data_IF_700205135749
#
_entry.id   IF_700205135749
#
_cell.length_a   1.000
_cell.length_b   1.000
_cell.length_c   1.000
_cell.angle_alpha   90.00
_cell.angle_beta   90.00
_cell.angle_gamma   90.00
#
_symmetry.space_group_name_H-M   'P 1'
#
loop_
_entity.id
_entity.type
_entity.pdbx_description
1 polymer ?
#
# COMPACT_ATOMS: atom_id res chain seq x y z
N UNK A 1 -37.72 -28.92 7.27
CA UNK A 1 -36.92 -28.41 8.21
C UNK A 1 -35.82 -28.48 8.82
N UNK A 2 -35.46 -30.10 9.12
CA UNK A 2 -33.86 -30.17 9.44
C UNK A 2 -33.21 -29.97 7.97
N UNK A 3 -33.45 -29.48 6.93
CA UNK A 3 -32.35 -29.02 5.36
C UNK A 3 -32.78 -27.89 5.75
N UNK A 4 -32.98 -27.37 6.05
CA UNK A 4 -33.49 -26.00 6.24
C UNK A 4 -32.62 -25.03 7.29
N UNK A 5 -32.38 -25.35 8.67
CA UNK A 5 -31.77 -25.52 9.88
C UNK A 5 -30.69 -25.86 9.10
N UNK A 6 -30.21 -26.39 8.46
CA UNK A 6 -28.72 -27.05 8.26
C UNK A 6 -28.32 -26.27 7.44
N UNK A 7 -28.89 -25.70 6.39
CA UNK A 7 -28.37 -24.50 5.39
C UNK A 7 -28.20 -23.67 5.70
N UNK A 8 -29.05 -22.83 6.59
CA UNK A 8 -28.75 -21.68 7.72
C UNK A 8 -27.63 -21.67 8.77
N UNK A 9 -27.32 -22.71 9.29
CA UNK A 9 -26.43 -22.83 9.96
C UNK A 9 -24.75 -23.30 8.93
N UNK A 10 -25.13 -23.79 7.60
CA UNK A 10 -23.67 -24.09 7.39
C UNK A 10 -23.00 -23.09 6.21
N UNK A 11 -23.93 -22.44 5.75
CA UNK A 11 -24.08 -21.28 4.74
C UNK A 11 -23.77 -20.14 5.28
N UNK A 12 -24.55 -19.47 6.25
CA UNK A 12 -24.86 -18.08 6.49
C UNK A 12 -23.51 -17.54 7.56
N UNK A 13 -23.35 -18.33 8.38
CA UNK A 13 -21.94 -17.84 9.40
C UNK A 13 -20.28 -18.00 8.45
N UNK A 14 -20.12 -18.73 7.46
CA UNK A 14 -19.17 -18.67 6.55
C UNK A 14 -18.95 -17.49 5.75
N UNK A 15 -20.02 -16.63 5.36
CA UNK A 15 -20.43 -16.33 4.54
C UNK A 15 -20.41 -14.55 4.77
N UNK A 16 -20.60 -14.77 6.35
CA UNK A 16 -20.30 -13.48 7.22
C UNK A 16 -19.20 -13.04 7.66
N UNK A 17 -18.28 -14.31 7.63
CA UNK A 17 -17.00 -14.51 8.05
C UNK A 17 -16.34 -14.06 7.09
N UNK A 18 -16.33 -14.39 6.08
CA UNK A 18 -15.34 -14.58 4.85
C UNK A 18 -14.81 -13.83 4.44
N UNK A 19 -15.29 -12.42 5.34
CA UNK A 19 -15.05 -11.41 3.98
C UNK A 19 -13.52 -10.80 4.48
N UNK A 20 -12.88 -11.41 5.62
CA UNK A 20 -11.56 -10.78 6.15
C UNK A 20 -10.57 -11.93 5.80
N UNK A 21 -10.69 -13.33 5.50
CA UNK A 21 -9.98 -14.10 4.96
C UNK A 21 -8.42 -13.86 3.94
N UNK A 22 -9.27 -13.25 3.18
CA UNK A 22 -8.33 -12.87 1.78
C UNK A 22 -8.62 -14.50 0.98
N UNK A 23 -9.15 -15.50 1.10
CA UNK A 23 -9.54 -16.07 0.56
C UNK A 23 -10.07 -15.88 -0.96
N UNK A 24 -9.47 -16.31 -2.23
CA UNK A 24 -10.34 -15.88 -3.81
C UNK A 24 -11.39 -16.37 -4.18
N UNK A 25 -12.62 -15.87 -4.28
CA UNK A 25 -13.76 -16.35 -4.44
C UNK A 25 -14.11 -17.48 -5.37
N UNK A 26 -12.71 -17.71 -6.33
CA UNK A 26 -12.31 -18.85 -7.41
C UNK A 26 -12.10 -20.16 -6.51
N UNK A 27 -11.20 -20.33 -5.76
CA UNK A 27 -11.00 -21.40 -4.31
C UNK A 27 -12.24 -22.11 -4.12
N UNK A 28 -12.98 -20.98 -3.58
CA UNK A 28 -14.28 -21.80 -3.42
C UNK A 28 -15.04 -21.97 -4.33
N UNK A 29 -15.14 -21.76 -5.47
CA UNK A 29 -16.25 -22.55 -6.74
C UNK A 29 -14.99 -23.66 -7.39
N UNK A 30 -13.86 -23.69 -7.44
CA UNK A 30 -13.05 -24.94 -7.99
C UNK A 30 -13.42 -25.75 -6.58
N UNK A 31 -13.52 -25.64 -5.24
CA UNK A 31 -13.20 -26.86 -4.51
C UNK A 31 -15.23 -27.41 -4.55
N UNK A 32 -16.03 -26.17 -4.57
CA UNK A 32 -17.37 -26.80 -4.87
C UNK A 32 -17.48 -27.54 -6.32
N UNK A 33 -17.02 -27.36 -6.91
CA UNK A 33 -17.32 -28.36 -8.07
C UNK A 33 -16.19 -29.55 -8.52
N UNK A 34 -14.99 -29.59 -8.20
CA UNK A 34 -14.36 -30.87 -7.65
C UNK A 34 -14.82 -31.88 -6.76
N UNK A 35 -15.80 -31.37 -5.59
CA UNK A 35 -16.40 -31.97 -5.11
C UNK A 35 -17.84 -32.16 -5.28
N UNK A 36 -18.88 -31.68 -6.09
CA UNK A 36 -19.87 -31.70 -6.82
C UNK A 36 -19.21 -32.91 -7.72
N UNK A 37 -18.24 -32.96 -8.26
CA UNK A 37 -18.18 -34.03 -9.51
C UNK A 37 -17.84 -35.20 -8.99
N UNK A 38 -17.08 -35.44 -7.77
CA UNK A 38 -16.30 -36.71 -7.62
C UNK A 38 -17.78 -37.41 -6.47
N UNK A 39 -18.69 -36.95 -6.03
CA UNK A 39 -19.34 -37.44 -5.17
C UNK A 39 -21.29 -37.35 -5.69
N UNK A 40 -21.26 -36.46 -6.59
CA UNK A 40 -23.14 -35.81 -6.69
C UNK A 40 -23.14 -35.19 -5.66
N UNK A 41 -24.71 -35.12 -5.65
CA UNK A 41 -25.26 -33.82 -4.95
C UNK A 41 -25.06 -34.28 -3.14
N UNK A 42 -24.49 -35.72 -2.61
CA UNK A 42 -24.07 -36.09 -1.49
C UNK A 42 -23.07 -35.21 -1.36
N UNK A 43 -22.08 -34.94 -2.35
CA UNK A 43 -21.04 -34.31 -2.52
C UNK A 43 -21.18 -32.86 -1.47
N UNK A 44 -21.95 -32.13 -1.59
CA UNK A 44 -22.89 -30.93 -1.39
C UNK A 44 -22.68 -31.04 0.63
N UNK A 45 -23.25 -31.87 1.11
CA UNK A 45 -23.50 -31.94 2.51
C UNK A 45 -22.16 -32.29 2.92
N UNK A 46 -21.17 -32.80 2.43
CA UNK A 46 -19.80 -33.07 3.14
C UNK A 46 -18.78 -32.04 2.48
N UNK A 47 -19.01 -30.96 1.93
CA UNK A 47 -18.30 -30.73 1.80
C UNK A 47 -17.40 -29.55 2.29
N UNK A 48 -18.42 -28.91 3.24
CA UNK A 48 -18.19 -27.97 4.36
C UNK A 48 -16.90 -28.18 5.43
N UNK A 49 -16.98 -29.36 6.00
CA UNK A 49 -16.01 -30.22 6.53
C UNK A 49 -15.28 -30.47 5.74
N UNK A 50 -14.95 -30.51 4.52
CA UNK A 50 -13.64 -31.20 4.01
C UNK A 50 -13.37 -30.02 3.67
N UNK A 51 -13.77 -28.87 3.08
CA UNK A 51 -13.51 -27.20 2.66
C UNK A 51 -12.66 -26.83 3.79
N UNK A 52 -13.27 -26.91 5.08
CA UNK A 52 -12.27 -26.65 6.39
C UNK A 52 -11.17 -27.93 6.32
N UNK A 53 -11.03 -29.01 6.39
CA UNK A 53 -10.23 -29.78 6.54
C UNK A 53 -8.82 -29.44 5.41
N UNK A 54 -9.48 -28.41 3.98
CA UNK A 54 -8.91 -28.28 3.33
C UNK A 54 -8.12 -26.92 2.96
N UNK A 55 -8.65 -26.09 3.74
CA UNK A 55 -8.31 -24.82 3.54
C UNK A 55 -7.30 -25.01 5.15
N UNK A 56 -7.83 -25.67 5.92
CA UNK A 56 -6.15 -25.78 7.58
C UNK A 56 -5.02 -26.53 6.84
N UNK A 57 -4.69 -27.64 5.68
CA UNK A 57 -4.30 -28.08 5.14
C UNK A 57 -3.52 -27.18 4.29
N UNK A 58 -4.15 -26.27 3.63
CA UNK A 58 -3.22 -25.51 2.76
C UNK A 58 -2.68 -24.36 3.53
N UNK A 59 -2.92 -24.08 4.78
CA UNK A 59 -2.31 -23.47 5.20
C UNK A 59 -1.29 -23.65 5.88
N UNK A 60 -0.47 -25.17 5.92
CA UNK A 60 0.53 -26.15 5.81
C UNK A 60 1.24 -26.53 5.34
N UNK A 61 0.98 -26.15 3.63
CA UNK A 61 1.83 -27.18 2.47
C UNK A 61 2.51 -25.73 1.67
N UNK A 62 3.66 -25.28 2.26
CA UNK A 62 4.47 -24.10 1.06
C UNK A 62 4.70 -24.34 -0.14
N UNK A 63 4.12 -25.30 -0.90
CA UNK A 63 4.31 -25.85 -1.99
C UNK A 63 3.22 -25.06 -3.26
N UNK A 64 2.76 -24.90 -2.66
CA UNK A 64 1.11 -24.00 -3.26
C UNK A 64 1.04 -22.49 -3.93
N UNK A 65 2.30 -21.61 -3.64
CA UNK A 65 2.50 -20.06 -3.66
C UNK A 65 2.46 -19.92 -5.17
N UNK A 66 2.27 -21.03 -6.09
CA UNK A 66 2.11 -20.90 -8.03
C UNK A 66 0.53 -20.53 -7.69
N UNK A 67 -0.28 -21.47 -6.89
CA UNK A 67 -2.06 -20.70 -7.02
C UNK A 67 -2.18 -19.41 -6.25
N UNK A 68 -1.01 -19.31 -4.98
CA UNK A 68 -1.30 -17.94 -4.89
C UNK A 68 -0.99 -16.72 -5.76
N UNK A 69 -0.09 -17.15 -6.71
CA UNK A 69 0.30 -16.46 -7.93
C UNK A 69 -0.58 -16.03 -8.99
N UNK A 70 -1.40 -17.29 -9.15
CA UNK A 70 -2.55 -17.23 -10.06
C UNK A 70 -3.84 -16.97 -9.44
N UNK A 71 -4.36 -16.89 -8.17
CA UNK A 71 -5.39 -16.85 -7.52
C UNK A 71 -5.62 -15.61 -6.68
N UNK A 72 -4.67 -15.08 -5.93
CA UNK A 72 -4.41 -13.93 -5.12
C UNK A 72 -4.79 -12.62 -5.86
N UNK A 73 -5.52 -11.94 -4.81
CA UNK A 73 -5.59 -10.85 -5.31
C UNK A 73 -4.54 -9.69 -4.80
N UNK A 74 -3.56 -10.04 -4.29
CA UNK A 74 -2.33 -9.77 -3.77
C UNK A 74 -1.85 -8.87 -4.47
N UNK A 75 -1.89 -7.47 -3.71
CA UNK A 75 -1.14 -6.44 -5.16
C UNK A 75 -0.07 -7.25 -5.39
N UNK A 76 0.15 -7.27 -6.94
CA UNK A 76 0.99 -7.64 -7.81
C UNK A 76 2.14 -7.05 -7.56
N UNK A 77 2.35 -6.04 -7.18
CA UNK A 77 3.53 -5.01 -6.73
C UNK A 77 3.67 -4.34 -5.71
N UNK A 78 4.88 -4.50 -4.96
CA UNK A 78 5.16 -3.54 -3.53
C UNK A 78 4.78 -2.02 -3.53
N UNK A 79 4.15 -1.27 -3.17
CA UNK A 79 3.30 0.27 -2.87
C UNK A 79 4.77 1.43 -3.83
N UNK A 80 6.37 0.88 -4.01
CA UNK A 80 6.63 2.16 -4.21
C UNK A 80 6.81 1.67 -6.02
N UNK A 81 7.02 0.57 -5.91
CA UNK A 81 7.16 -0.14 -6.70
C UNK A 81 5.90 0.30 -8.32
N UNK A 82 4.73 0.02 -7.54
CA UNK A 82 3.59 0.80 -8.31
C UNK A 82 3.56 1.99 -8.71
N UNK A 83 4.03 3.11 -7.37
CA UNK A 83 4.40 4.50 -7.82
C UNK A 83 5.45 4.55 -8.70
N UNK A 84 6.30 3.98 -8.77
CA UNK A 84 7.34 4.19 -9.51
C UNK A 84 7.00 3.90 -11.21
N UNK A 85 6.54 3.04 -11.07
CA UNK A 85 5.38 2.55 -12.63
C UNK A 85 4.56 3.55 -13.48
N UNK A 86 3.53 3.79 -12.70
CA UNK A 86 3.03 5.30 -13.00
C UNK A 86 3.34 6.43 -13.25
N UNK A 87 4.92 6.50 -12.27
CA UNK A 87 5.62 7.85 -12.37
C UNK A 87 6.23 7.56 -14.01
N UNK A 88 6.66 6.31 -14.43
CA UNK A 88 7.06 5.91 -15.83
C UNK A 88 5.90 6.14 -16.54
N UNK A 89 4.73 5.92 -16.74
CA UNK A 89 3.51 5.88 -17.26
C UNK A 89 3.40 7.31 -17.54
N UNK A 90 3.60 8.45 -16.73
CA UNK A 90 3.34 9.48 -17.02
C UNK A 90 2.25 9.84 -16.78
N UNK A 91 1.58 9.25 -15.63
CA UNK A 91 0.11 9.49 -14.80
C UNK A 91 0.10 9.73 -13.05
N UNK A 92 0.50 11.13 -12.88
CA UNK A 92 0.72 11.66 -11.84
C UNK A 92 -1.12 11.86 -11.08
N UNK A 93 -2.08 11.49 -11.89
CA UNK A 93 -3.39 11.74 -11.32
C UNK A 93 -3.41 10.14 -11.03
N UNK A 94 -3.05 8.90 -11.40
CA UNK A 94 -3.66 7.59 -10.48
C UNK A 94 -2.91 7.49 -9.63
N UNK A 95 -1.32 8.37 -9.60
CA UNK A 95 -0.64 8.22 -8.48
C UNK A 95 -0.87 8.98 -7.16
N UNK A 96 -1.44 10.30 -7.44
CA UNK A 96 -2.35 11.19 -6.44
C UNK A 96 -3.44 10.70 -5.99
N UNK A 97 -4.30 9.93 -6.55
CA UNK A 97 -5.29 9.41 -6.17
C UNK A 97 -5.13 8.15 -5.13
N UNK A 98 -3.90 7.29 -5.66
CA UNK A 98 -3.64 6.47 -4.75
C UNK A 98 -2.57 6.64 -3.60
N UNK A 99 -1.96 8.30 -3.58
CA UNK A 99 -1.15 8.27 -2.65
C UNK A 99 -2.16 9.09 -1.19
N UNK A 100 -3.04 10.14 -1.63
CA UNK A 100 -4.14 10.52 -0.99
C UNK A 100 -5.30 9.50 -0.48
N UNK A 101 -5.51 7.89 -0.86
CA UNK A 101 -5.90 6.62 -0.14
C UNK A 101 -4.79 6.52 1.02
N UNK A 102 -3.76 6.31 0.80
CA UNK A 102 -2.98 5.85 1.88
C UNK A 102 -2.69 6.87 3.06
N UNK A 103 -3.30 8.36 2.40
CA UNK A 103 -3.26 9.64 3.36
C UNK A 103 -4.37 9.42 4.49
N UNK A 104 -5.05 8.39 4.12
CA UNK A 104 -6.72 8.60 4.79
C UNK A 104 -6.05 7.99 5.86
N UNK A 105 -5.34 7.18 6.02
CA UNK A 105 -4.76 6.20 7.39
C UNK A 105 -3.39 6.75 8.05
N UNK A 106 -2.73 7.83 6.98
CA UNK A 106 -0.86 7.67 7.71
C UNK A 106 -0.72 9.38 7.14
N UNK A 107 0.47 9.56 7.80
CA UNK A 107 0.75 10.89 7.64
C UNK A 107 1.85 10.87 6.42
N UNK A 108 1.81 12.25 6.14
CA UNK A 108 2.49 12.59 4.24
C UNK A 108 3.85 12.07 4.93
N UNK A 109 4.50 12.33 6.08
CA UNK A 109 5.86 11.76 6.23
C UNK A 109 6.45 10.06 5.77
N UNK A 110 5.15 9.06 5.92
CA UNK A 110 5.10 7.94 6.11
C UNK A 110 4.97 7.34 4.86
N UNK A 111 4.20 8.06 4.10
CA UNK A 111 4.10 7.78 2.46
C UNK A 111 5.61 8.11 1.69
N UNK A 112 6.23 9.32 2.22
CA UNK A 112 7.11 9.76 1.50
C UNK A 112 8.27 8.70 1.76
N UNK A 113 8.52 8.65 3.01
CA UNK A 113 9.73 7.87 3.60
C UNK A 113 9.64 5.95 3.23
N UNK A 114 8.17 5.47 3.21
CA UNK A 114 7.88 4.37 2.65
C UNK A 114 7.53 4.24 1.43
N UNK A 115 7.40 4.75 0.24
CA UNK A 115 6.64 4.59 -1.04
C UNK A 115 7.17 5.44 -1.82
N UNK A 116 7.38 6.93 -1.41
CA UNK A 116 7.84 8.02 -2.67
C UNK A 116 9.39 8.00 -2.83
N UNK A 117 10.07 7.75 -1.75
CA UNK A 117 11.55 7.71 -1.95
C UNK A 117 12.13 6.45 -2.44
N UNK A 118 11.88 5.64 -1.92
CA UNK A 118 11.97 3.80 -2.43
C UNK A 118 11.57 4.16 -4.46
N UNK A 119 10.14 4.38 -4.28
CA UNK A 119 10.19 4.61 -5.66
C UNK A 119 11.06 5.70 -6.45
N UNK A 120 11.33 6.58 -6.41
CA UNK A 120 12.28 7.80 -6.69
C UNK A 120 13.99 7.06 -7.22
N UNK A 121 14.06 6.26 -5.58
CA UNK A 121 15.22 5.41 -5.61
C UNK A 121 15.29 4.52 -6.81
N UNK A 122 14.62 3.55 -7.17
CA UNK A 122 14.48 2.27 -8.54
C UNK A 122 14.55 3.51 -9.23
N UNK A 123 13.85 4.99 -9.69
CA UNK A 123 14.40 5.15 -10.97
C UNK A 123 15.82 5.97 -11.10
N UNK A 124 16.14 5.93 -10.30
CA UNK A 124 17.52 6.90 -10.09
C UNK A 124 18.57 5.40 -10.35
N UNK A 125 18.39 4.12 -9.84
CA UNK A 125 19.04 2.41 -9.83
C UNK A 125 18.88 2.48 -11.45
N UNK A 126 18.21 2.52 -12.47
CA UNK A 126 17.43 2.20 -13.80
C UNK A 126 17.93 3.50 -14.53
N UNK A 127 18.60 4.97 -14.27
CA UNK A 127 19.20 5.82 -14.42
C UNK A 127 20.87 4.82 -14.85
N UNK A 128 21.58 4.91 -13.46
CA UNK A 128 22.69 4.21 -12.94
C UNK A 128 23.13 3.27 -14.43
N UNK A 129 21.84 1.98 -14.31
CA UNK A 129 22.06 1.27 -15.40
C UNK A 129 22.31 1.48 -16.44
N UNK A 130 21.60 2.77 -17.23
CA UNK A 130 21.87 3.69 -18.07
C UNK A 130 20.33 2.64 -19.00
N UNK A 131 19.50 2.14 -18.50
CA UNK A 131 18.21 1.77 -18.81
C UNK A 131 16.94 2.71 -19.25
N UNK A 132 17.20 3.69 -18.28
CA UNK A 132 16.49 5.17 -18.95
C UNK A 132 16.99 6.43 -19.60
N UNK A 133 16.67 6.38 -20.32
CA UNK A 133 16.60 7.49 -21.10
C UNK A 133 16.61 9.12 -20.89
N UNK A 134 17.43 10.12 -21.32
CA UNK A 134 17.21 11.59 -21.17
C UNK A 134 15.55 11.72 -20.95
N UNK A 135 14.77 11.75 -21.92
CA UNK A 135 13.21 12.30 -21.86
C UNK A 135 12.42 11.12 -21.13
N UNK A 136 12.28 10.12 -20.47
CA UNK A 136 11.89 9.15 -20.20
C UNK A 136 12.34 9.56 -18.44
N UNK A 137 13.60 9.75 -18.20
CA UNK A 137 14.16 10.25 -17.12
C UNK A 137 12.70 11.84 -16.65
N UNK A 138 12.99 13.15 -17.59
CA UNK A 138 12.54 14.26 -17.49
C UNK A 138 10.81 13.64 -17.13
N UNK A 139 10.75 12.94 -17.89
CA UNK A 139 9.11 12.47 -17.43
C UNK A 139 8.84 12.14 -16.10
N UNK A 140 9.48 11.05 -15.57
CA UNK A 140 9.28 10.72 -14.28
C UNK A 140 9.66 12.00 -13.06
N UNK A 141 10.50 12.95 -13.62
CA UNK A 141 11.03 13.78 -12.90
C UNK A 141 9.59 14.77 -12.69
N UNK A 142 9.36 15.03 -14.21
CA UNK A 142 8.09 15.87 -14.17
C UNK A 142 6.64 15.24 -13.21
N UNK A 143 6.11 13.91 -13.79
CA UNK A 143 5.23 13.27 -12.84
C UNK A 143 5.44 13.46 -11.13
N UNK A 144 6.57 12.87 -10.65
CA UNK A 144 6.93 13.51 -9.25
C UNK A 144 6.93 14.29 -9.09
N UNK A 145 7.09 15.70 -9.38
CA UNK A 145 7.13 16.85 -8.79
C UNK A 145 5.18 17.58 -9.01
N UNK A 146 4.73 17.07 -10.32
CA UNK A 146 3.51 16.94 -9.90
C UNK A 146 2.69 16.42 -8.90
N UNK A 147 2.51 15.00 -8.48
CA UNK A 147 2.57 14.42 -7.46
C UNK A 147 3.00 15.63 -6.15
N UNK A 148 3.77 15.91 -6.13
CA UNK A 148 4.12 16.69 -4.60
C UNK A 148 3.52 17.90 -4.75
N UNK A 149 3.20 18.60 -5.88
CA UNK A 149 2.42 19.39 -6.08
C UNK A 149 1.00 19.31 -5.91
N UNK A 150 0.56 17.99 -6.26
CA UNK A 150 -1.22 17.54 -6.10
C UNK A 150 -1.04 17.18 -4.62
N UNK A 151 -0.49 16.93 -3.84
CA UNK A 151 -0.53 16.68 -2.44
C UNK A 151 -0.43 17.58 -1.15
N UNK A 152 -0.33 18.84 -2.32
CA UNK A 152 0.52 20.01 -1.22
C UNK A 152 -1.38 20.57 -0.66
N UNK A 153 -2.79 20.44 -0.72
CA UNK A 153 -3.70 20.35 -0.28
C UNK A 153 -3.70 19.52 1.37
N UNK A 154 -3.42 18.38 0.96
CA UNK A 154 -3.49 17.01 1.82
C UNK A 154 -2.19 17.85 3.11
N UNK A 155 -0.97 18.15 2.79
CA UNK A 155 -0.16 18.62 3.58
C UNK A 155 -0.49 19.59 4.60
N UNK A 156 -1.42 20.85 3.95
CA UNK A 156 -1.88 21.64 4.19
C UNK A 156 -2.94 20.88 5.50
N UNK A 157 -3.62 20.53 5.42
CA UNK A 157 -4.76 20.16 6.62
C UNK A 157 -3.90 19.08 7.22
N UNK A 158 -3.06 17.96 7.30
CA UNK A 158 -2.32 17.30 8.07
C UNK A 158 -1.37 18.77 8.57
N UNK A 159 -1.23 19.85 8.49
CA UNK A 159 -0.65 21.07 9.81
C UNK A 159 -1.57 22.11 10.36
N UNK A 160 -2.66 21.83 9.67
CA UNK A 160 -3.89 22.54 9.87
C UNK A 160 -4.43 21.28 11.39
N UNK A 161 -4.50 20.36 11.08
CA UNK A 161 -4.78 19.13 11.93
C UNK A 161 -4.17 18.70 13.19
N UNK A 162 -3.21 20.39 13.61
CA UNK A 162 -2.06 19.57 15.07
C UNK A 162 -2.59 20.47 16.03
N UNK A 163 -3.68 21.37 15.89
CA UNK A 163 -4.14 21.52 17.03
C UNK A 163 -5.26 20.64 17.38
N UNK A 164 -5.06 19.54 17.24
CA UNK A 164 -5.62 18.51 18.34
C UNK A 164 -5.20 17.05 18.33
N UNK A 165 -4.62 17.25 19.44
CA UNK A 165 -3.33 16.21 19.99
C UNK A 165 -4.29 14.84 20.52
N UNK A 166 -5.38 14.70 20.35
CA UNK A 166 -6.25 13.04 20.09
C UNK A 166 -6.52 12.58 18.91
N UNK A 167 -5.42 13.40 18.01
CA UNK A 167 -5.78 12.28 16.98
C UNK A 167 -4.45 10.95 16.61
N UNK A 168 -3.58 11.58 18.26
CA UNK A 168 -2.56 10.46 18.24
C UNK A 168 -2.72 9.75 18.70
N UNK A 169 -3.90 9.19 18.90
CA UNK A 169 -4.34 7.57 19.55
C UNK A 169 -4.62 6.95 18.53
N UNK A 170 -3.49 5.79 18.89
CA UNK A 170 -3.54 4.50 18.07
C UNK A 170 -5.21 3.63 18.32
N UNK A 171 -5.99 3.93 16.85
CA UNK A 171 -6.84 2.87 16.69
C UNK A 171 -6.58 1.51 16.76
N UNK A 172 -6.62 1.10 18.02
CA UNK A 172 -7.05 -0.29 18.31
C UNK A 172 -5.64 -1.46 18.27
N UNK A 173 -5.73 -2.11 19.59
CA UNK A 173 -5.22 -3.29 19.27
C UNK A 173 -5.74 -4.77 18.44
N UNK A 174 -5.24 -5.07 17.83
CA UNK A 174 -5.63 -6.86 17.35
C UNK A 174 -4.52 -7.17 17.71
N UNK A 175 -4.86 -8.05 18.60
CA UNK A 175 -4.12 -9.39 19.13
C UNK A 175 -4.19 -9.95 18.02
N UNK A 176 -3.37 -10.81 17.06
CA UNK A 176 -2.78 -11.83 16.62
C UNK A 176 -1.18 -11.81 16.02
N UNK A 177 -0.38 -12.33 16.69
CA UNK A 177 0.96 -12.74 16.73
C UNK A 177 1.10 -13.54 15.92
N UNK A 178 1.99 -13.69 14.45
CA UNK A 178 3.03 -14.68 14.51
C UNK A 178 3.47 -13.63 12.97
N UNK A 179 5.07 -13.63 13.65
CA UNK A 179 6.19 -13.24 12.90
C UNK A 179 6.66 -12.47 11.51
N UNK A 180 7.05 -11.89 11.17
CA UNK A 180 8.25 -11.36 11.30
C UNK A 180 8.86 -9.95 10.91
N UNK A 181 9.48 -9.18 12.17
CA UNK A 181 9.85 -7.80 11.37
C UNK A 181 9.16 -6.42 12.15
N UNK A 182 10.30 -6.14 13.07
CA UNK A 182 10.65 -4.88 13.75
C UNK A 182 8.91 -3.62 13.84
N UNK A 183 8.67 -3.63 15.05
CA UNK A 183 7.93 -2.59 15.31
C UNK A 183 8.43 -1.28 14.95
N UNK A 184 7.77 -0.48 13.84
CA UNK A 184 7.85 0.59 14.15
C UNK A 184 7.56 1.74 14.51
N UNK A 185 8.67 2.31 15.11
CA UNK A 185 9.23 3.42 16.42
C UNK A 185 8.01 4.38 16.13
N UNK A 186 7.02 5.24 17.11
CA UNK A 186 6.90 6.26 17.05
C UNK A 186 8.06 7.08 16.51
N UNK A 187 7.82 7.60 15.28
CA UNK A 187 8.97 8.42 15.19
C UNK A 187 8.59 9.77 15.68
N UNK A 188 9.36 10.11 16.54
CA UNK A 188 8.44 11.86 16.80
C UNK A 188 9.68 12.80 16.23
N UNK A 189 8.85 13.49 15.05
CA UNK A 189 9.28 14.09 14.57
C UNK A 189 9.63 15.88 15.12
N UNK A 190 10.82 15.95 14.49
CA UNK A 190 11.58 17.52 15.16
C UNK A 190 10.39 18.52 15.18
N UNK A 191 10.32 19.26 15.65
CA UNK A 191 9.78 20.88 15.80
C UNK A 191 10.30 21.75 15.02
N UNK A 192 9.86 21.98 13.83
CA UNK A 192 10.36 23.06 12.36
C UNK A 192 10.05 24.46 12.81
N UNK A 193 9.49 24.74 14.13
CA UNK A 193 8.84 26.51 14.26
C UNK A 193 10.70 27.16 14.71
N UNK A 194 10.57 28.33 13.86
CA UNK A 194 11.86 29.26 13.78
C UNK A 194 13.06 28.80 12.97
N UNK A 195 12.92 27.93 12.10
CA UNK A 195 14.32 26.74 11.43
C UNK A 195 13.79 27.64 10.10
N UNK A 196 14.59 28.16 9.36
CA UNK A 196 14.76 28.09 8.11
C UNK A 196 15.75 27.46 7.26
N UNK A 197 15.18 26.63 6.15
CA UNK A 197 16.16 25.56 5.48
C UNK A 197 16.20 25.66 3.98
N UNK A 198 17.00 25.83 3.51
CA UNK A 198 16.90 25.58 2.04
C UNK A 198 17.11 23.60 1.40
N UNK A 199 16.05 23.35 0.90
CA UNK A 199 16.18 22.58 0.16
C UNK A 199 16.50 22.13 -1.74
N UNK A 200 17.70 21.52 -1.63
CA UNK A 200 18.37 21.64 -3.01
C UNK A 200 18.49 20.13 -3.90
N UNK A 201 17.82 19.78 -4.99
CA UNK A 201 18.35 18.81 -5.48
C UNK A 201 19.77 18.05 -5.71
N UNK A 202 20.70 17.81 -5.94
CA UNK A 202 21.86 17.25 -6.02
C UNK A 202 22.23 16.72 -7.41
N UNK A 203 22.33 15.58 -8.03
CA UNK A 203 22.42 14.96 -8.96
C UNK A 203 21.62 15.22 -10.08
N UNK A 204 20.51 15.86 -9.77
CA UNK A 204 19.69 15.89 -10.94
C UNK A 204 17.81 15.79 -10.70
N UNK A 205 17.28 15.83 -12.22
CA UNK A 205 15.50 15.91 -11.99
C UNK A 205 14.85 15.59 -10.73
N UNK A 206 15.24 14.19 -10.79
CA UNK A 206 14.39 13.34 -9.45
C UNK A 206 14.97 13.55 -8.38
N UNK A 207 16.27 14.03 -8.13
CA UNK A 207 16.38 14.51 -6.37
C UNK A 207 16.09 16.01 -6.76
N UNK A 208 15.41 16.58 -7.77
CA UNK A 208 14.61 17.84 -7.24
C UNK A 208 12.98 17.35 -6.77
N UNK A 209 12.52 16.38 -7.16
CA UNK A 209 11.61 15.78 -6.82
C UNK A 209 11.71 15.00 -5.02
N UNK A 210 12.35 14.59 -4.98
CA UNK A 210 12.90 14.30 -3.02
C UNK A 210 13.18 15.36 -2.21
N UNK A 211 13.74 16.52 -3.11
CA UNK A 211 13.77 17.72 -2.54
C UNK A 211 12.63 18.70 -1.89
N UNK A 212 11.89 18.76 -3.01
CA UNK A 212 10.59 19.21 -3.02
C UNK A 212 9.60 18.29 -1.88
N UNK A 213 9.68 16.83 -1.87
CA UNK A 213 9.16 15.99 -0.81
C UNK A 213 9.00 16.51 0.89
N UNK A 214 10.77 16.72 1.00
CA UNK A 214 11.48 16.74 2.02
C UNK A 214 11.19 18.21 2.18
N UNK A 215 11.13 19.15 1.29
CA UNK A 215 10.63 20.56 1.72
C UNK A 215 8.95 20.72 2.42
N UNK A 216 8.07 20.03 1.66
CA UNK A 216 6.75 19.94 1.71
C UNK A 216 6.78 19.15 3.27
N UNK A 217 7.10 18.41 3.36
CA UNK A 217 7.03 17.45 4.89
C UNK A 217 7.65 18.89 6.31
N UNK A 218 9.15 19.56 6.06
CA UNK A 218 9.47 20.65 6.66
C UNK A 218 8.58 21.39 6.62
N UNK A 219 7.40 21.94 5.65
CA UNK A 219 6.54 22.74 5.79
C UNK A 219 5.57 22.83 6.65
N UNK A 220 5.08 21.16 7.10
CA UNK A 220 4.27 20.84 7.52
C UNK A 220 4.44 20.95 9.19
N UNK A 221 5.62 20.90 9.34
CA UNK A 221 5.85 20.46 10.60
C UNK A 221 6.93 22.11 11.27
N UNK A 222 5.88 23.41 10.05
CA UNK A 222 6.40 24.95 10.97
C UNK A 222 7.39 25.33 10.34
N UNK A 223 8.40 24.55 9.57
CA UNK A 223 9.60 25.62 8.97
C UNK A 223 9.10 26.43 8.01
N UNK A 224 10.25 27.60 7.95
CA UNK A 224 10.43 28.06 6.65
C UNK A 224 11.12 27.80 5.80
N UNK A 225 10.78 26.93 4.45
CA UNK A 225 11.34 26.24 3.26
C UNK A 225 11.68 27.28 2.03
N UNK A 226 12.96 26.87 1.56
CA UNK A 226 13.28 27.41 0.12
C UNK A 226 13.36 26.51 -0.32
N UNK A 227 12.89 26.50 -1.86
CA UNK A 227 13.33 25.44 -3.07
C UNK A 227 14.24 25.93 -3.91
N UNK A 228 15.09 24.62 -4.09
CA UNK A 228 16.04 25.39 -5.07
C UNK A 228 16.59 24.13 -6.24
N UNK A 229 16.17 24.08 -7.42
CA UNK A 229 16.35 23.08 -8.32
C UNK A 229 17.89 23.17 -8.37
N UNK A 230 18.18 21.80 -8.98
CA UNK A 230 19.41 21.33 -9.56
C UNK A 230 19.96 22.07 -11.25
N UNK A 231 18.83 22.59 -11.87
CA UNK A 231 18.85 23.40 -12.74
C UNK A 231 19.42 24.54 -12.67
N UNK A 232 19.34 25.29 -11.45
CA UNK A 232 19.41 26.53 -10.99
C UNK A 232 21.12 26.93 -10.74
#
# INVERSE_FOLDING_TARGET
>A
FVAMEMITGNVVEPWLYGSRTGLSPLAIIVAAIFWTWLWGPLGLVLSTPLTVCLVVLGRHVPQFEFLEVLFGNEPVLEPHARLYQRLLAGDPEEATDHAEEMLEEKYLFEFYDKVAIPALLLGEQDRVRGVMGDEQRRRVAASAQMLVANLDDSAREEAEGDDDPAAAEPATADEDKQAQGVSEDDIELPDGTDISVLCAGGRGELDDAAAAMLAQVLEVQGATVSKASFAD
#
